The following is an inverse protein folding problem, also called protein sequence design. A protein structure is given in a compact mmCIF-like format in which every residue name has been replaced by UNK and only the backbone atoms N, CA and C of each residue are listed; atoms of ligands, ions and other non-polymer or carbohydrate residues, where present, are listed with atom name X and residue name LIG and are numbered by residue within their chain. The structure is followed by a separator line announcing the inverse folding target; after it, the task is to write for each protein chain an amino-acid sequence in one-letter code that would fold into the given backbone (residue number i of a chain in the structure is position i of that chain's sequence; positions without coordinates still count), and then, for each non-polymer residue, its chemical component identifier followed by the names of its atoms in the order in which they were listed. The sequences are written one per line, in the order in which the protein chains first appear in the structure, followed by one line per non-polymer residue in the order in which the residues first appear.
data_IF_161958606553
#
_entry.id   IF_161958606553
#
_cell.length_a   1.000
_cell.length_b   1.000
_cell.length_c   1.000
_cell.angle_alpha   90.00
_cell.angle_beta   90.00
_cell.angle_gamma   90.00
#
_symmetry.space_group_name_H-M   'P 1'
#
loop_
_entity.id
_entity.type
_entity.pdbx_description
1 polymer ?
#
# COMPACT_ATOMS: atom_id res chain seq x y z
N UNK A 1 5.74 57.52 -25.94
CA UNK A 1 6.48 57.48 -24.78
C UNK A 1 5.03 56.19 -24.15
N UNK A 2 3.71 55.53 -24.55
CA UNK A 2 3.64 54.56 -24.21
C UNK A 2 3.50 53.33 -24.36
N UNK A 3 4.15 53.03 -25.12
CA UNK A 3 5.27 51.39 -25.14
C UNK A 3 6.18 50.94 -24.23
N UNK A 4 6.80 51.86 -23.60
CA UNK A 4 7.87 51.25 -22.60
C UNK A 4 7.29 50.72 -21.36
N UNK A 5 5.82 51.77 -20.85
CA UNK A 5 5.22 51.34 -19.24
C UNK A 5 4.30 49.90 -19.81
N UNK A 6 3.14 49.46 -20.91
CA UNK A 6 3.43 48.13 -20.73
C UNK A 6 4.19 47.04 -21.12
N UNK A 7 5.22 47.15 -21.83
CA UNK A 7 6.39 46.05 -21.27
C UNK A 7 7.02 45.37 -19.86
N UNK A 8 6.76 46.73 -19.04
CA UNK A 8 7.52 46.57 -17.58
C UNK A 8 5.89 45.89 -16.96
N UNK A 9 4.70 46.51 -17.02
CA UNK A 9 3.10 45.92 -16.12
C UNK A 9 3.32 44.40 -16.54
N UNK A 10 3.80 44.20 -18.38
CA UNK A 10 3.82 42.50 -18.68
C UNK A 10 4.62 41.69 -17.87
N UNK A 11 6.10 42.14 -17.80
CA UNK A 11 6.74 41.35 -17.08
C UNK A 11 6.27 41.01 -15.18
N UNK A 12 6.06 42.00 -14.92
CA UNK A 12 5.49 42.19 -13.60
C UNK A 12 4.40 40.90 -13.11
N UNK A 13 3.74 41.16 -13.74
CA UNK A 13 2.36 39.76 -14.06
C UNK A 13 2.96 38.18 -14.36
N UNK A 14 4.00 38.12 -14.99
CA UNK A 14 4.36 36.69 -14.71
C UNK A 14 5.09 36.39 -13.95
N UNK A 15 5.91 37.48 -13.03
CA UNK A 15 6.66 36.91 -11.92
C UNK A 15 5.63 36.31 -10.53
N UNK A 16 4.35 37.55 -11.18
CA UNK A 16 3.76 36.96 -9.54
C UNK A 16 2.86 35.57 -9.87
N UNK A 17 2.75 35.60 -11.14
CA UNK A 17 2.01 34.04 -11.53
C UNK A 17 3.26 32.85 -10.79
N UNK A 18 4.23 33.19 -10.80
CA UNK A 18 5.40 32.09 -10.70
C UNK A 18 5.86 31.24 -9.03
N UNK A 19 4.90 32.12 -8.34
CA UNK A 19 5.36 32.29 -6.95
C UNK A 19 4.14 31.45 -6.06
N UNK A 20 3.16 31.55 -7.16
CA UNK A 20 1.72 30.96 -6.07
C UNK A 20 2.02 29.14 -6.37
N UNK A 21 3.10 28.60 -6.86
CA UNK A 21 2.89 27.34 -7.45
C UNK A 21 3.93 26.38 -6.63
N UNK A 22 4.25 27.02 -5.25
CA UNK A 22 5.34 26.34 -4.11
C UNK A 22 5.03 25.83 -3.12
N UNK A 23 3.55 25.64 -3.00
CA UNK A 23 2.82 25.55 -1.17
C UNK A 23 2.14 24.70 -1.40
N UNK A 24 2.09 23.40 -1.98
CA UNK A 24 0.68 22.51 -1.20
C UNK A 24 0.90 21.06 -1.27
N UNK A 25 2.35 20.76 -1.28
CA UNK A 25 2.90 19.15 -1.47
C UNK A 25 2.57 18.27 -0.49
N UNK A 26 2.56 18.70 0.57
CA UNK A 26 2.76 17.72 2.09
C UNK A 26 1.48 17.40 2.60
N UNK A 27 0.06 18.31 1.86
CA UNK A 27 -0.88 17.98 3.06
C UNK A 27 -1.42 16.54 1.79
N UNK A 28 -1.69 16.41 0.78
CA UNK A 28 -1.85 15.36 -0.36
C UNK A 28 -1.45 13.85 0.20
N UNK A 29 -0.44 14.22 0.81
CA UNK A 29 0.03 13.10 1.27
C UNK A 29 -0.06 12.47 2.41
N UNK A 30 -0.35 13.04 2.91
CA UNK A 30 -0.90 12.59 4.20
C UNK A 30 -2.02 12.15 4.28
N UNK A 31 -3.38 13.11 3.72
CA UNK A 31 -4.85 12.33 3.44
C UNK A 31 -4.49 10.97 2.59
N UNK A 32 -3.80 10.33 2.05
CA UNK A 32 -3.62 9.08 1.32
C UNK A 32 -3.75 8.11 2.44
N UNK A 33 -2.93 8.10 3.82
CA UNK A 33 -2.53 7.14 4.62
C UNK A 33 -3.73 7.30 5.14
N UNK A 34 -4.46 8.49 5.92
CA UNK A 34 -5.10 8.22 6.50
C UNK A 34 -6.39 7.72 6.36
N UNK A 35 -7.21 8.10 4.65
CA UNK A 35 -8.20 7.32 4.22
C UNK A 35 -7.85 5.74 3.86
N UNK A 36 -6.35 5.63 3.84
CA UNK A 36 -6.58 4.51 3.62
C UNK A 36 -6.30 2.97 4.64
N UNK A 37 -6.15 3.43 5.93
CA UNK A 37 -6.32 3.25 7.29
C UNK A 37 -7.73 3.15 7.56
N UNK A 38 -8.64 4.26 6.95
CA UNK A 38 -9.85 3.99 7.75
C UNK A 38 -10.70 3.09 6.48
N UNK A 39 -10.43 2.84 5.32
CA UNK A 39 -10.84 1.84 4.37
C UNK A 39 -10.09 0.42 4.89
N UNK A 40 -9.43 0.43 5.49
CA UNK A 40 -8.96 -1.08 5.96
C UNK A 40 -9.89 -1.29 8.07
N UNK A 41 -9.81 -0.31 8.21
CA UNK A 41 -10.91 -0.28 9.25
C UNK A 41 -12.42 -0.44 9.43
N UNK A 42 -12.72 -0.36 8.43
CA UNK A 42 -14.17 -0.29 7.99
C UNK A 42 -14.51 -1.67 7.15
N UNK A 43 -13.16 -2.30 6.86
CA UNK A 43 -13.38 -3.84 5.98
C UNK A 43 -13.76 -4.85 7.01
N UNK A 44 -14.60 -5.80 7.24
CA UNK A 44 -14.79 -6.37 8.56
C UNK A 44 -13.51 -7.67 8.50
N UNK A 45 -12.68 -8.07 6.96
CA UNK A 45 -12.24 -8.57 7.44
C UNK A 45 -10.28 -8.49 8.09
N UNK A 46 -10.33 -6.90 8.40
CA UNK A 46 -9.14 -6.31 8.57
C UNK A 46 -9.03 -5.58 9.69
N UNK A 47 -10.64 -5.14 10.22
CA UNK A 47 -10.94 -4.05 11.49
C UNK A 47 -10.65 -4.60 12.64
N UNK A 48 -10.59 -6.05 12.80
CA UNK A 48 -10.27 -6.21 14.39
C UNK A 48 -8.83 -6.36 14.45
N UNK A 49 -8.06 -6.40 13.46
CA UNK A 49 -6.30 -6.62 13.46
C UNK A 49 -5.94 -5.39 14.34
N UNK A 50 -6.59 -3.94 14.23
CA UNK A 50 -5.91 -2.79 14.40
C UNK A 50 -6.25 -3.05 16.04
N UNK A 51 -6.70 -3.51 16.54
CA UNK A 51 -7.33 -3.35 17.99
C UNK A 51 -5.84 -4.80 19.04
N UNK A 52 -5.53 -5.85 18.24
CA UNK A 52 -5.05 -6.95 18.35
C UNK A 52 -3.69 -6.73 18.29
N UNK A 53 -2.94 -6.28 16.93
CA UNK A 53 -1.70 -6.09 16.63
C UNK A 53 -0.41 -5.22 17.07
N UNK A 54 0.36 -5.40 17.05
CA UNK A 54 1.60 -5.14 17.61
C UNK A 54 1.68 -3.50 17.01
N UNK A 55 1.68 -3.60 15.72
CA UNK A 55 1.90 -2.80 14.67
C UNK A 55 1.34 -3.18 13.31
N UNK A 56 1.60 -1.98 12.19
CA UNK A 56 1.27 -2.51 11.05
C UNK A 56 1.84 -1.66 9.88
N UNK A 57 2.27 -1.85 8.53
CA UNK A 57 2.88 -1.13 7.56
C UNK A 57 2.05 -1.16 6.60
N UNK A 58 1.42 -0.12 6.33
CA UNK A 58 0.52 0.63 5.30
C UNK A 58 1.27 1.15 3.85
N UNK A 59 0.46 0.65 2.82
CA UNK A 59 1.13 1.35 1.57
C UNK A 59 0.16 1.64 1.04
N UNK A 60 -0.52 2.97 0.64
CA UNK A 60 -1.79 4.01 0.15
C UNK A 60 -1.98 3.07 -1.40
N UNK A 61 -0.66 3.14 -2.09
CA UNK A 61 -0.48 2.92 -3.37
C UNK A 61 0.79 2.00 -3.76
N UNK A 62 0.34 0.93 -4.34
CA UNK A 62 1.08 0.17 -4.69
C UNK A 62 1.05 0.34 -6.38
N UNK A 63 1.36 0.66 -6.99
CA UNK A 63 1.76 0.51 -8.94
C UNK A 63 2.32 -0.78 -9.18
N UNK A 64 1.32 -1.61 -10.02
CA UNK A 64 2.47 -2.75 -10.78
C UNK A 64 1.91 -2.81 -12.49
N UNK A 65 2.81 -3.02 -13.31
CA UNK A 65 2.54 -2.54 -14.39
C UNK A 65 4.16 -3.70 -15.02
N UNK A 66 3.89 -3.82 -16.20
CA UNK A 66 4.71 -4.84 -16.83
C UNK A 66 3.89 -5.99 -18.74
N UNK A 67 4.78 -6.03 -18.99
CA UNK A 67 4.39 -7.34 -20.33
C UNK A 67 5.22 -8.14 -20.00
N UNK A 68 4.85 -9.57 -20.04
CA UNK A 68 5.43 -10.64 -19.91
C UNK A 68 6.52 -10.33 -19.03
N UNK A 69 7.11 -9.45 -18.38
CA UNK A 69 7.98 -9.83 -17.13
C UNK A 69 7.52 -7.83 -16.84
N UNK A 70 7.05 -7.90 -15.12
CA UNK A 70 6.41 -6.73 -14.47
C UNK A 70 7.35 -6.82 -13.28
N UNK A 71 6.95 -5.12 -12.82
CA UNK A 71 7.34 -5.45 -11.36
C UNK A 71 6.26 -4.46 -10.49
N UNK A 72 6.31 -4.53 -9.61
CA UNK A 72 5.15 -3.69 -8.79
C UNK A 72 6.36 -2.85 -7.33
N UNK A 73 5.65 -1.71 -7.42
CA UNK A 73 6.79 -0.39 -6.26
C UNK A 73 5.62 -0.01 -5.72
N UNK A 74 5.69 0.27 -4.21
CA UNK A 74 4.81 1.07 -3.62
C UNK A 74 5.84 1.79 -2.29
N UNK A 75 5.31 3.24 -1.87
CA UNK A 75 5.70 3.50 -0.35
C UNK A 75 4.68 3.31 0.59
N UNK A 76 5.27 2.98 1.90
CA UNK A 76 4.39 2.91 2.97
C UNK A 76 4.93 3.99 4.10
N UNK A 77 4.02 3.56 5.06
CA UNK A 77 4.44 4.06 6.66
C UNK A 77 4.61 2.74 7.61
N UNK A 78 4.98 2.69 9.05
CA UNK A 78 4.95 1.65 9.61
C UNK A 78 4.72 2.80 10.72
N UNK A 79 3.78 2.05 11.78
CA UNK A 79 3.58 2.02 13.10
C UNK A 79 3.20 0.92 13.93
N UNK A 80 3.74 1.42 15.18
CA UNK A 80 4.06 0.36 16.42
C UNK A 80 2.94 1.33 17.40
N UNK A 81 1.81 0.50 17.84
CA UNK A 81 1.23 1.19 19.26
C UNK A 81 0.07 2.59 18.66
N UNK A 82 -0.09 2.46 16.99
CA UNK A 82 -0.82 3.58 16.74
C UNK A 82 0.10 4.85 16.23
N UNK A 83 1.37 4.59 16.68
CA UNK A 83 2.00 6.04 16.56
C UNK A 83 3.24 5.50 15.22
N UNK A 84 3.65 6.33 14.26
CA UNK A 84 4.09 6.17 13.20
C UNK A 84 6.03 6.31 13.27
N UNK A 85 6.54 5.37 13.13
CA UNK A 85 7.65 4.88 13.75
C UNK A 85 8.99 5.52 12.58
N UNK A 86 8.37 4.85 11.48
CA UNK A 86 9.21 4.98 10.32
C UNK A 86 8.55 5.19 8.49
N UNK A 87 9.18 5.25 7.90
CA UNK A 87 8.85 5.10 6.29
C UNK A 87 9.75 3.24 6.16
N UNK A 88 8.21 2.97 4.75
CA UNK A 88 8.85 1.83 3.91
C UNK A 88 8.72 1.36 2.52
N UNK A 89 9.54 0.78 1.96
CA UNK A 89 9.05 0.80 0.17
C UNK A 89 9.15 -0.73 0.37
N UNK A 90 8.01 -1.08 -0.82
CA UNK A 90 8.16 -2.40 -1.30
C UNK A 90 8.43 -2.40 -3.27
N UNK A 91 9.40 -3.40 -3.12
CA UNK A 91 9.20 -3.69 -4.54
C UNK A 91 9.11 -5.31 -4.92
N UNK A 92 8.48 -5.47 -6.25
CA UNK A 92 8.34 -6.94 -5.89
C UNK A 92 8.33 -7.31 -7.58
N UNK A 93 8.98 -8.54 -8.08
CA UNK A 93 9.43 -8.73 -9.97
C UNK A 93 8.31 -10.00 -9.60
N UNK A 94 7.61 -9.51 -11.14
CA UNK A 94 6.24 -10.16 -11.18
C UNK A 94 6.73 -10.52 -13.14
N UNK A 95 6.51 -12.08 -13.28
CA UNK A 95 6.39 -12.81 -14.48
C UNK A 95 4.79 -13.46 -14.67
N UNK A 96 4.66 -13.12 -15.90
CA UNK A 96 3.17 -13.43 -16.68
C UNK A 96 3.10 -12.02 -17.34
N UNK A 97 1.60 -12.96 -18.23
CA UNK A 97 0.96 -12.00 -18.93
C UNK A 97 0.09 -10.84 -18.34
N UNK A 98 0.56 -9.55 -18.18
CA UNK A 98 -0.05 -8.86 -17.22
C UNK A 98 -0.02 -7.65 -18.59
N UNK A 99 -1.28 -7.31 -19.15
CA UNK A 99 -1.76 -5.83 -19.79
C UNK A 99 -2.20 -4.85 -18.85
N UNK A 100 -1.26 -3.93 -18.55
CA UNK A 100 -2.23 -2.89 -18.08
C UNK A 100 -1.26 -2.55 -16.80
N UNK A 101 -1.28 -1.24 -16.14
CA UNK A 101 -1.22 -0.74 -15.04
C UNK A 101 -1.85 -0.84 -14.22
N UNK A 102 -1.98 -1.49 -12.92
CA UNK A 102 -2.86 -1.63 -11.42
C UNK A 102 -2.69 -1.06 -10.44
N UNK A 103 -3.13 -0.89 -9.56
CA UNK A 103 -2.93 0.19 -8.43
C UNK A 103 -3.69 -0.82 -7.57
N UNK A 104 -2.92 -1.12 -5.86
CA UNK A 104 -3.84 -1.50 -5.06
C UNK A 104 -2.97 -1.10 -3.84
N UNK A 105 -4.38 -0.85 -2.82
CA UNK A 105 -3.61 -0.44 -1.49
C UNK A 105 -3.05 -1.74 -0.65
N UNK A 106 -2.44 -2.02 0.56
CA UNK A 106 -2.03 -2.82 1.10
C UNK A 106 -1.74 -2.88 2.19
N UNK A 107 -2.16 -3.28 3.66
CA UNK A 107 -1.80 -3.44 5.02
C UNK A 107 -1.15 -4.63 5.08
N UNK A 108 0.08 -4.84 6.29
CA UNK A 108 0.65 -6.09 6.97
C UNK A 108 0.50 -5.51 8.50
N UNK A 109 -0.64 -6.72 8.47
CA UNK A 109 -0.34 -6.17 10.24
C UNK A 109 0.70 -7.48 11.34
N UNK A 110 1.42 -6.80 11.92
CA UNK A 110 2.21 -7.68 12.66
C UNK A 110 1.73 -8.49 14.01
N UNK A 111 1.87 -9.46 14.51
CA UNK A 111 1.14 -10.03 15.65
C UNK A 111 1.79 -9.26 16.64
N UNK A 112 3.26 -9.54 16.79
CA UNK A 112 4.07 -9.26 17.89
C UNK A 112 5.28 -8.63 17.58
N UNK A 113 5.91 -8.59 18.35
CA UNK A 113 7.19 -7.45 18.53
C UNK A 113 8.29 -8.55 17.35
N UNK A 114 8.41 -9.48 17.53
CA UNK A 114 9.04 -10.25 16.98
C UNK A 114 8.96 -10.16 15.77
N UNK A 115 7.55 -10.28 14.92
CA UNK A 115 7.37 -10.17 13.93
C UNK A 115 7.33 -8.51 13.13
N UNK A 116 7.51 -7.85 14.01
CA UNK A 116 7.95 -6.14 13.66
C UNK A 116 9.31 -5.78 13.27
N UNK A 117 10.17 -6.37 14.20
CA UNK A 117 11.49 -6.76 14.29
C UNK A 117 11.87 -7.19 13.39
N UNK A 118 11.22 -8.47 12.73
CA UNK A 118 11.64 -9.31 11.37
C UNK A 118 11.66 -8.12 10.00
N UNK A 119 10.68 -7.37 10.15
CA UNK A 119 10.12 -6.70 9.18
C UNK A 119 11.06 -5.25 8.88
N UNK A 120 11.16 -4.78 10.22
CA UNK A 120 12.13 -3.37 9.94
C UNK A 120 13.23 -3.48 10.13
N UNK A 121 14.05 -4.83 10.40
CA UNK A 121 15.42 -5.08 9.94
C UNK A 121 15.84 -4.36 8.35
N UNK A 122 14.35 -4.00 7.55
CA UNK A 122 14.69 -3.62 6.02
C UNK A 122 15.31 -4.56 4.98
N UNK A 123 15.48 -5.80 5.34
CA UNK A 123 15.49 -6.94 4.90
C UNK A 123 14.87 -8.05 4.68
N UNK A 124 13.83 -7.89 4.94
CA UNK A 124 12.60 -8.69 5.32
C UNK A 124 11.78 -8.39 2.92
N UNK A 125 11.78 -10.00 3.14
CA UNK A 125 10.91 -10.55 1.81
C UNK A 125 9.73 -11.34 1.98
N UNK A 126 8.89 -11.56 1.79
CA UNK A 126 7.72 -12.36 1.90
C UNK A 126 8.22 -13.39 0.68
N UNK A 127 7.97 -15.10 1.39
CA UNK A 127 8.29 -16.34 0.26
C UNK A 127 7.37 -15.97 -0.62
N UNK A 128 7.57 -16.90 -2.02
CA UNK A 128 7.09 -17.25 -3.11
C UNK A 128 5.63 -17.33 -3.11
N UNK A 129 5.29 -18.11 -1.98
CA UNK A 129 4.06 -18.75 -2.11
C UNK A 129 2.90 -17.80 -0.92
N UNK A 130 3.95 -16.97 -0.14
CA UNK A 130 3.17 -16.03 0.40
C UNK A 130 1.42 -15.44 -0.29
N UNK A 131 0.48 -14.86 0.48
CA UNK A 131 -0.95 -14.11 -0.34
C UNK A 131 -1.29 -13.39 0.59
N UNK A 132 -2.29 -12.21 0.19
CA UNK A 132 -3.09 -11.97 1.14
C UNK A 132 -4.63 -11.95 0.48
N UNK A 133 -5.02 -11.28 1.90
CA UNK A 133 -6.53 -11.51 1.74
C UNK A 133 -6.68 -10.40 0.86
N UNK A 134 -7.56 -10.69 -0.32
CA UNK A 134 -8.04 -9.46 -1.03
C UNK A 134 -9.52 -8.88 -0.40
N UNK A 135 -9.88 -7.60 0.10
CA UNK A 135 -11.17 -6.62 0.45
C UNK A 135 -11.83 -6.16 -1.38
N UNK A 136 -12.44 -6.36 -1.12
CA UNK A 136 -13.49 -5.94 -2.22
C UNK A 136 -14.44 -4.26 -1.56
N UNK A 137 -13.11 -2.98 -2.22
CA UNK A 137 -14.25 -2.06 -1.51
C UNK A 137 -15.15 -1.50 -2.09
N UNK A 138 -16.31 -1.19 -0.97
CA UNK A 138 -17.62 -0.78 -1.13
C UNK A 138 -18.53 -2.11 -1.17
N UNK A 139 -18.07 -3.17 -0.47
CA UNK A 139 -18.90 -4.09 0.42
C UNK A 139 -19.03 -3.51 1.69
N UNK A 140 -20.19 -3.06 2.26
CA UNK A 140 -20.37 -3.11 3.42
C UNK A 140 -20.45 -3.92 4.13
N UNK A 141 -19.82 -3.62 5.92
CA UNK A 141 -19.52 -4.65 6.39
C UNK A 141 -19.76 -6.36 6.78
N UNK A 142 -20.92 -6.62 6.04
CA UNK A 142 -21.50 -7.53 5.95
C UNK A 142 -20.86 -8.62 5.01
N UNK A 143 -20.36 -8.49 3.60
CA UNK A 143 -19.83 -9.51 2.63
C UNK A 143 -18.60 -9.65 2.61
N UNK A 144 -17.84 -10.34 3.91
CA UNK A 144 -16.86 -11.12 3.88
C UNK A 144 -16.79 -12.16 2.82
N UNK A 145 -17.17 -11.40 1.27
CA UNK A 145 -16.98 -12.79 0.51
C UNK A 145 -15.53 -13.55 0.85
N UNK A 146 -15.25 -14.35 1.47
CA UNK A 146 -14.20 -15.56 1.39
C UNK A 146 -13.89 -15.64 -0.08
N UNK A 147 -13.66 -14.61 -0.97
CA UNK A 147 -12.82 -15.08 -2.11
C UNK A 147 -11.73 -16.34 -2.11
N UNK A 148 -12.52 -17.60 -2.22
CA UNK A 148 -12.12 -18.80 -2.56
C UNK A 148 -11.62 -18.81 -3.57
N UNK A 149 -10.43 -18.09 -3.93
CA UNK A 149 -9.29 -18.29 -4.57
C UNK A 149 -8.71 -19.52 -4.46
N UNK A 150 -9.41 -20.57 -5.19
CA UNK A 150 -8.71 -22.10 -5.40
C UNK A 150 -7.59 -22.13 -6.82
N UNK A 151 -6.45 -20.98 -5.99
CA UNK A 151 -5.28 -21.77 -7.10
C UNK A 151 -5.05 -23.52 -6.42
N UNK A 152 -5.64 -24.18 -7.09
CA UNK A 152 -5.58 -25.50 -7.35
C UNK A 152 -4.06 -25.41 -7.49
N UNK A 153 -3.07 -25.75 -6.03
CA UNK A 153 -2.02 -26.02 -6.43
C UNK A 153 -1.65 -27.08 -5.15
N UNK A 154 -1.52 -28.36 -5.68
CA UNK A 154 -1.48 -29.21 -4.54
C UNK A 154 -0.24 -29.48 -2.85
N UNK A 155 -0.67 -28.99 -2.41
CA UNK A 155 0.24 -28.88 -0.83
C UNK A 155 -0.87 -28.80 0.42
N UNK A 156 -1.10 -30.23 1.12
CA UNK A 156 -1.93 -29.77 2.21
C UNK A 156 -1.69 -29.09 3.27
N UNK A 157 -0.66 -28.05 2.81
CA UNK A 157 0.04 -27.39 4.10
C UNK A 157 -0.57 -26.25 3.97
N UNK A 158 -0.54 -25.73 3.07
CA UNK A 158 -0.81 -23.94 2.78
C UNK A 158 -2.72 -23.42 3.05
N UNK A 159 -2.91 -24.20 4.08
CA UNK A 159 -4.76 -23.56 4.07
C UNK A 159 -4.35 -21.97 4.32
N UNK A 160 -4.74 -21.36 3.43
CA UNK A 160 -4.37 -19.86 3.66
C UNK A 160 -5.96 -19.28 4.34
N UNK A 161 -6.00 -19.45 5.39
CA UNK A 161 -6.64 -19.15 6.88
C UNK A 161 -7.30 -17.17 6.29
N UNK A 162 -8.08 -17.26 5.78
CA UNK A 162 -8.24 -15.89 5.78
C UNK A 162 -8.59 -14.64 6.59
N UNK A 163 -7.85 -14.15 7.06
CA UNK A 163 -8.01 -13.49 8.01
C UNK A 163 -7.01 -13.83 9.26
N UNK A 164 -6.26 -14.70 9.15
CA UNK A 164 -5.37 -15.44 10.39
C UNK A 164 -3.78 -14.47 10.11
N UNK A 165 -3.03 -14.74 11.06
CA UNK A 165 -1.34 -14.27 11.26
C UNK A 165 -0.66 -15.67 10.44
N UNK A 166 -0.13 -15.74 9.48
CA UNK A 166 0.62 -16.41 8.81
C UNK A 166 2.10 -16.16 9.46
N UNK A 167 3.31 -16.73 10.11
CA UNK A 167 4.45 -16.17 10.90
C UNK A 167 4.15 -15.38 11.14
N UNK A 168 3.08 -14.32 12.23
CA UNK A 168 3.25 -13.68 12.88
C UNK A 168 3.00 -12.23 12.08
N UNK A 169 2.71 -12.54 10.66
CA UNK A 169 2.03 -10.94 9.88
C UNK A 169 0.16 -11.81 9.25
N UNK A 170 0.07 -10.74 8.93
CA UNK A 170 -1.69 -10.72 8.42
C UNK A 170 -1.41 -10.14 7.37
N UNK A 171 -1.62 -9.87 6.14
CA UNK A 171 -2.07 -9.04 4.87
C UNK A 171 -3.13 -8.90 4.47
N UNK A 172 -3.45 -8.20 3.82
CA UNK A 172 -5.06 -7.44 3.62
C UNK A 172 -4.66 -6.58 1.92
N UNK A 173 -4.98 -6.71 0.93
CA UNK A 173 -5.32 -5.94 -0.07
C UNK A 173 -6.11 -5.23 -0.68
N UNK A 174 -6.47 -3.61 -1.36
CA UNK A 174 -7.80 -3.63 -1.77
C UNK A 174 -7.31 -3.13 -3.17
N UNK A 175 -7.87 -3.21 -4.35
CA UNK A 175 -7.52 -2.67 -5.33
C UNK A 175 -8.40 -1.24 -5.73
N UNK A 176 -7.55 -0.74 -6.43
CA UNK A 176 -8.20 0.58 -6.64
C UNK A 176 -8.14 0.47 -8.10
N UNK A 177 -9.65 0.94 -8.63
CA UNK A 177 -10.07 1.09 -10.42
C UNK A 177 -10.37 -0.33 -10.70
N UNK A 178 -11.20 -1.27 -9.69
CA UNK A 178 -11.05 -2.54 -10.27
C UNK A 178 -11.18 -3.84 -9.28
N UNK A 179 -11.68 -4.98 -10.43
CA UNK A 179 -11.55 -6.39 -9.40
C UNK A 179 -10.24 -6.92 -9.10
N UNK A 180 -9.44 -7.35 -7.85
CA UNK A 180 -8.79 -8.10 -7.82
C UNK A 180 -8.91 -9.33 -7.66
N UNK A 181 -8.13 -10.03 -8.82
CA UNK A 181 -8.43 -11.52 -8.75
C UNK A 181 -7.42 -12.28 -8.15
N UNK A 182 -6.18 -11.79 -7.78
CA UNK A 182 -5.23 -12.35 -7.11
C UNK A 182 -4.17 -11.61 -6.34
N UNK A 183 -4.20 -12.00 -5.06
CA UNK A 183 -3.46 -11.35 -4.10
C UNK A 183 -2.45 -11.61 -3.66
N UNK A 184 -1.64 -12.25 -4.78
CA UNK A 184 -0.20 -12.94 -4.49
C UNK A 184 0.92 -11.54 -3.91
N UNK A 185 1.50 -12.01 -3.23
CA UNK A 185 2.75 -10.91 -2.46
C UNK A 185 3.70 -11.92 -2.44
N UNK A 186 4.17 -12.82 -3.04
CA UNK A 186 5.31 -13.43 -3.06
C UNK A 186 6.23 -12.58 -3.71
N UNK A 187 7.85 -12.50 -2.82
CA UNK A 187 8.67 -12.31 -3.55
C UNK A 187 9.02 -10.98 -3.66
N UNK A 188 7.52 -10.43 -2.53
CA UNK A 188 7.85 -8.81 -2.46
C UNK A 188 8.77 -8.55 -1.30
N UNK A 189 9.76 -7.53 -1.63
CA UNK A 189 10.61 -7.10 -0.56
C UNK A 189 10.35 -5.48 -0.28
N UNK A 190 10.73 -5.82 1.03
CA UNK A 190 11.01 -4.65 1.76
C UNK A 190 12.13 -4.24 2.37
N UNK A 191 12.08 -2.02 2.17
CA UNK A 191 12.98 -1.82 2.88
C UNK A 191 12.53 -0.95 3.74
N UNK A 192 13.13 -0.54 5.02
CA UNK A 192 12.67 -0.17 6.00
C UNK A 192 13.37 1.35 6.40
N UNK A 193 13.34 2.74 7.13
CA UNK A 193 14.06 3.35 7.25
C UNK A 193 13.74 4.23 8.52
N UNK A 194 14.15 4.16 10.06
CA UNK A 194 13.13 4.63 11.09
C UNK A 194 13.10 6.09 11.14
N UNK A 195 12.15 6.64 11.05
CA UNK A 195 11.54 8.10 11.74
C UNK A 195 13.01 8.65 12.73
N UNK A 196 13.35 9.70 12.14
CA UNK A 196 14.43 10.25 12.95
C UNK A 196 14.15 11.21 14.29
#
# INVERSE_FOLDING_TARGET
MTRALDMILSRFNLFAVLLFLTGSSASVWADDYTDTIKIFKEAGASSGFFENSYGYAIFPTIGKGGVGVGGAYGKGRVYKNGAYVGDTSMTQLTVGWQFGGQGYSQIIFFQDQRAFDEFTTGKFEFGAQATAVAITAGASASASTAGTSTSASGGKHDATTAGAYNKGMATFTVAKGGLMYEASIGGQKFRYTRKK
#
